data_IF_129701143379
#
_entry.id   IF_129701143379
#
_cell.length_a   1.000
_cell.length_b   1.000
_cell.length_c   1.000
_cell.angle_alpha   90.00
_cell.angle_beta   90.00
_cell.angle_gamma   90.00
#
_symmetry.space_group_name_H-M   'P 1'
#
loop_
_entity.id
_entity.type
_entity.pdbx_description
1 polymer ?
#
# COMPACT_ATOMS: atom_id res chain seq x y z
N UNK A 1 -9.00 50.22 71.58
CA UNK A 1 -8.21 50.79 70.63
C UNK A 1 -6.58 50.00 70.54
N UNK A 2 -7.07 48.94 70.00
CA UNK A 2 -6.34 47.81 69.29
C UNK A 2 -6.14 47.41 67.86
N UNK A 3 -4.88 47.92 67.29
CA UNK A 3 -5.27 47.05 65.75
C UNK A 3 -5.02 45.70 65.42
N UNK A 4 -5.09 45.45 64.61
CA UNK A 4 -5.42 43.74 63.66
C UNK A 4 -3.80 43.24 63.58
N UNK A 5 -3.11 42.09 63.47
CA UNK A 5 -4.22 41.63 62.37
C UNK A 5 -3.93 39.75 62.50
N UNK A 6 -5.24 39.21 62.12
CA UNK A 6 -5.58 37.85 61.79
C UNK A 6 -3.84 37.18 61.15
N UNK A 7 -3.78 35.86 61.63
CA UNK A 7 -3.36 34.64 61.04
C UNK A 7 -3.25 34.76 59.00
N UNK A 8 -1.98 34.51 58.90
CA UNK A 8 -1.70 34.51 57.31
C UNK A 8 -0.77 33.20 57.51
N UNK A 9 -1.73 32.33 56.76
CA UNK A 9 -0.95 30.50 56.50
C UNK A 9 0.46 30.85 55.82
N UNK A 10 1.00 30.36 56.17
CA UNK A 10 2.71 30.15 54.91
C UNK A 10 2.22 28.45 53.91
N UNK A 11 1.47 28.74 53.22
CA UNK A 11 1.28 27.93 52.30
C UNK A 11 2.93 27.79 51.31
N UNK A 12 3.47 26.88 51.47
CA UNK A 12 5.21 26.78 50.58
C UNK A 12 4.19 26.16 49.80
N UNK A 13 5.05 26.71 48.02
CA UNK A 13 5.07 26.11 47.25
C UNK A 13 4.98 24.31 46.80
N UNK A 14 4.31 23.76 46.63
CA UNK A 14 4.28 21.90 46.42
C UNK A 14 5.11 22.48 45.14
N UNK A 15 6.41 21.91 45.00
CA UNK A 15 6.98 21.55 43.62
C UNK A 15 6.02 20.22 43.49
N UNK A 16 5.56 20.22 42.26
CA UNK A 16 5.36 18.61 41.75
C UNK A 16 6.06 18.49 40.46
N UNK A 17 6.91 17.30 41.38
CA UNK A 17 7.52 17.23 40.19
C UNK A 17 7.30 15.68 39.61
N UNK A 18 6.38 16.07 38.54
CA UNK A 18 5.65 14.85 37.62
C UNK A 18 7.08 14.71 35.90
N UNK A 19 7.23 13.35 36.18
CA UNK A 19 7.80 13.43 34.68
C UNK A 19 7.21 13.50 33.62
N UNK A 20 7.71 14.41 32.65
CA UNK A 20 7.14 15.07 31.58
C UNK A 20 7.41 13.32 30.83
N UNK A 21 6.26 13.06 30.25
CA UNK A 21 5.95 11.56 29.73
C UNK A 21 6.16 12.35 28.32
N UNK A 22 7.39 11.85 27.79
CA UNK A 22 7.89 12.34 26.43
C UNK A 22 7.09 11.76 25.80
N UNK A 23 6.08 12.84 25.01
CA UNK A 23 5.38 11.51 23.28
C UNK A 23 6.25 11.36 22.66
N UNK A 24 5.72 9.96 22.38
CA UNK A 24 6.62 9.08 21.54
C UNK A 24 6.98 9.85 19.83
N UNK A 25 8.16 10.10 19.60
CA UNK A 25 8.73 10.47 18.57
C UNK A 25 7.83 9.66 17.22
N UNK A 26 7.49 10.86 16.63
CA UNK A 26 6.21 10.52 15.75
C UNK A 26 6.53 11.31 14.05
N UNK A 27 8.25 11.72 14.19
CA UNK A 27 9.16 12.11 12.83
C UNK A 27 9.34 10.76 11.96
N UNK A 28 9.86 9.53 12.81
CA UNK A 28 10.14 8.26 11.93
C UNK A 28 9.29 7.94 11.30
N UNK A 29 8.20 7.35 11.62
CA UNK A 29 6.90 6.74 10.99
C UNK A 29 6.72 7.61 10.00
N UNK A 30 6.51 9.06 9.59
CA UNK A 30 5.89 9.50 8.17
C UNK A 30 6.77 9.50 7.46
N UNK A 31 8.85 9.55 7.47
CA UNK A 31 9.61 9.02 6.94
C UNK A 31 9.45 8.02 6.27
N UNK A 32 9.36 6.80 7.12
CA UNK A 32 9.46 5.00 6.83
C UNK A 32 8.35 4.92 5.94
N UNK A 33 6.90 5.58 5.83
CA UNK A 33 5.84 5.19 5.21
C UNK A 33 5.97 6.22 4.07
N UNK A 34 6.41 7.36 3.61
CA UNK A 34 6.97 8.05 2.34
C UNK A 34 8.00 7.25 1.33
N UNK A 35 9.12 6.62 2.33
CA UNK A 35 10.08 5.63 1.97
C UNK A 35 9.18 4.57 1.19
N UNK A 36 8.58 3.55 1.72
CA UNK A 36 7.45 2.60 1.16
C UNK A 36 6.87 2.73 -0.17
N UNK A 37 6.10 4.35 -0.16
CA UNK A 37 5.28 4.62 -1.20
C UNK A 37 6.02 4.94 -2.51
N UNK A 38 7.68 5.57 -1.93
CA UNK A 38 8.38 5.68 -2.81
C UNK A 38 9.50 4.35 -3.57
N UNK A 39 9.59 3.84 -2.48
CA UNK A 39 10.18 1.65 -3.00
C UNK A 39 9.04 1.47 -3.88
N UNK A 40 7.78 1.95 -3.56
CA UNK A 40 6.59 0.87 -4.19
C UNK A 40 6.47 1.41 -5.58
N UNK A 41 6.84 3.12 -6.18
CA UNK A 41 6.72 3.67 -7.03
C UNK A 41 8.19 3.23 -7.77
N UNK A 42 9.41 3.46 -7.30
CA UNK A 42 10.43 2.43 -8.26
C UNK A 42 10.37 1.29 -8.59
N UNK A 43 9.75 0.40 -8.00
CA UNK A 43 9.58 -1.00 -8.46
C UNK A 43 8.65 -1.13 -9.07
N UNK A 44 7.38 0.00 -9.48
CA UNK A 44 6.95 -0.28 -10.50
C UNK A 44 7.00 0.41 -11.63
N UNK A 45 8.23 0.96 -11.56
CA UNK A 45 8.77 2.13 -12.82
C UNK A 45 9.30 0.59 -14.00
N UNK A 46 9.81 -0.31 -12.82
CA UNK A 46 10.40 -1.13 -14.30
C UNK A 46 11.85 -1.06 -14.69
N UNK A 47 12.77 -2.13 -15.01
CA UNK A 47 13.85 -1.77 -15.67
C UNK A 47 13.56 -2.16 -17.46
N UNK A 48 12.35 -1.92 -17.97
CA UNK A 48 12.30 -1.65 -19.19
C UNK A 48 12.08 -3.09 -19.82
N UNK A 49 11.73 -4.05 -19.20
CA UNK A 49 11.68 -5.42 -19.19
C UNK A 49 10.11 -5.73 -19.81
N UNK A 50 9.03 -4.86 -19.76
CA UNK A 50 7.94 -5.05 -20.48
C UNK A 50 8.02 -4.85 -21.99
N UNK A 51 9.09 -4.43 -22.57
CA UNK A 51 9.53 -4.14 -23.77
C UNK A 51 9.51 -5.60 -24.39
N UNK A 52 8.26 -5.76 -25.51
CA UNK A 52 8.37 -6.73 -26.61
C UNK A 52 7.01 -7.30 -26.61
N UNK A 53 6.05 -7.21 -25.50
CA UNK A 53 4.84 -7.75 -24.94
C UNK A 53 3.89 -7.27 -25.34
N UNK A 54 2.66 -7.44 -26.36
CA UNK A 54 1.63 -7.00 -26.87
C UNK A 54 0.64 -5.96 -25.53
N UNK A 55 0.25 -4.92 -25.20
CA UNK A 55 -0.27 -4.37 -24.18
C UNK A 55 -1.75 -5.21 -24.02
N UNK A 56 -1.83 -5.15 -23.07
CA UNK A 56 -3.34 -5.95 -22.44
C UNK A 56 -2.80 -7.70 -22.51
N UNK A 57 -1.77 -8.29 -23.09
CA UNK A 57 -1.94 -9.30 -23.48
C UNK A 57 -1.80 -10.16 -21.75
N UNK A 58 -2.15 -11.37 -21.73
CA UNK A 58 -1.29 -12.45 -20.88
C UNK A 58 0.06 -12.50 -20.91
N UNK A 59 0.94 -12.33 -21.79
CA UNK A 59 2.49 -12.43 -21.92
C UNK A 59 2.83 -10.60 -20.92
N UNK A 60 2.50 -10.07 -21.38
CA UNK A 60 2.95 -8.82 -20.50
C UNK A 60 1.88 -9.09 -19.10
N UNK A 61 0.83 -9.42 -19.13
CA UNK A 61 0.59 -9.60 -17.45
C UNK A 61 1.32 -10.82 -16.20
N UNK A 62 1.40 -11.52 -17.51
CA UNK A 62 2.67 -12.53 -16.27
C UNK A 62 4.10 -11.94 -16.11
N UNK A 63 4.77 -11.29 -17.16
CA UNK A 63 6.28 -10.62 -16.85
C UNK A 63 5.77 -9.53 -16.25
N UNK A 64 4.82 -8.69 -15.79
CA UNK A 64 5.01 -7.73 -14.87
C UNK A 64 4.48 -8.13 -13.39
N UNK A 65 3.88 -9.45 -13.49
CA UNK A 65 3.81 -10.12 -12.02
C UNK A 65 4.88 -10.65 -11.78
N UNK A 66 5.66 -11.56 -12.58
CA UNK A 66 6.99 -11.54 -12.05
C UNK A 66 8.14 -10.65 -11.66
N UNK A 67 8.14 -9.76 -12.26
CA UNK A 67 9.11 -8.67 -11.93
C UNK A 67 8.53 -8.34 -10.19
N UNK A 68 7.21 -8.08 -10.10
CA UNK A 68 6.94 -7.91 -8.66
C UNK A 68 7.08 -8.57 -8.07
N UNK A 69 6.91 -10.07 -8.04
CA UNK A 69 7.38 -10.96 -7.24
C UNK A 69 8.90 -11.55 -7.26
N UNK A 70 9.49 -11.08 -8.15
CA UNK A 70 11.03 -10.98 -7.70
C UNK A 70 11.47 -10.14 -6.37
N UNK A 71 10.66 -8.73 -6.47
CA UNK A 71 10.40 -7.98 -5.65
C UNK A 71 10.47 -8.20 -3.98
N UNK A 72 9.80 -9.13 -4.08
CA UNK A 72 9.10 -9.64 -2.92
C UNK A 72 9.93 -10.60 -2.21
N UNK A 73 10.97 -11.40 -3.30
CA UNK A 73 11.81 -12.25 -2.81
C UNK A 73 12.74 -11.98 -1.67
N UNK A 74 13.01 -10.61 -1.93
CA UNK A 74 14.53 -10.24 -0.42
C UNK A 74 13.77 -10.27 0.81
N UNK A 75 15.03 -10.98 1.67
CA UNK A 75 14.61 -10.89 2.80
C UNK A 75 14.26 -9.03 3.95
N UNK A 76 14.93 -8.33 2.98
CA UNK A 76 14.38 -6.97 3.30
C UNK A 76 13.60 -6.05 2.74
N UNK A 77 12.71 -6.86 1.68
CA UNK A 77 11.71 -6.27 0.78
C UNK A 77 10.88 -5.45 1.75
N UNK A 78 10.85 -3.86 0.75
CA UNK A 78 9.25 -3.03 1.31
C UNK A 78 8.46 -3.35 1.86
N UNK A 79 7.78 -4.37 1.24
CA UNK A 79 6.31 -5.13 1.04
C UNK A 79 6.10 -5.70 2.38
N UNK A 80 7.39 -6.66 2.90
CA UNK A 80 7.04 -6.26 4.46
C UNK A 80 6.78 -5.99 5.52
N UNK A 81 7.66 -4.54 5.54
CA UNK A 81 7.27 -3.80 6.42
C UNK A 81 6.14 -2.95 5.89
N UNK A 82 5.49 -2.95 4.42
CA UNK A 82 4.02 -2.14 4.14
C UNK A 82 2.88 -2.75 4.71
N UNK A 83 2.92 -4.26 5.22
CA UNK A 83 1.63 -4.89 5.80
C UNK A 83 1.37 -4.33 7.32
N UNK A 84 1.93 -4.15 8.03
CA UNK A 84 1.84 -3.51 9.40
C UNK A 84 1.10 -2.23 8.72
N UNK A 85 1.55 -1.59 8.01
CA UNK A 85 0.97 -0.13 8.16
C UNK A 85 -0.55 -0.22 7.06
N UNK A 86 -1.32 -1.65 6.90
CA UNK A 86 -2.22 -2.07 6.23
C UNK A 86 -2.91 -2.79 7.38
N UNK A 87 -2.58 -3.24 8.08
CA UNK A 87 -3.17 -3.39 9.76
C UNK A 87 -3.07 -2.02 10.44
N UNK A 88 -2.19 -1.36 10.53
CA UNK A 88 -2.37 0.08 11.34
C UNK A 88 -3.83 1.06 10.96
N UNK A 89 -3.89 0.81 9.50
CA UNK A 89 -4.90 1.91 9.01
C UNK A 89 -6.61 1.78 9.48
N UNK A 90 -7.30 0.60 10.29
CA UNK A 90 -7.73 0.45 10.38
C UNK A 90 -8.42 1.28 11.78
N UNK A 91 -7.46 1.64 12.32
CA UNK A 91 -7.69 2.48 13.87
C UNK A 91 -7.67 4.20 13.84
N UNK A 92 -6.79 4.18 12.55
CA UNK A 92 -7.40 6.00 12.21
C UNK A 92 -7.97 6.52 11.17
N UNK A 93 -9.05 6.98 11.01
CA UNK A 93 -10.07 7.50 10.09
C UNK A 93 -9.59 7.76 9.08
N UNK A 94 -8.64 9.22 9.32
CA UNK A 94 -8.00 10.26 8.79
C UNK A 94 -7.04 9.59 7.60
N UNK A 95 -6.08 8.27 8.31
CA UNK A 95 -5.26 7.42 7.61
C UNK A 95 -6.17 6.19 6.07
N UNK A 96 -7.36 6.02 6.66
CA UNK A 96 -8.09 5.20 5.95
C UNK A 96 -8.56 5.97 4.73
N UNK A 97 -9.13 7.30 4.38
CA UNK A 97 -8.90 8.54 3.34
C UNK A 97 -7.73 8.08 2.48
N UNK A 98 -6.81 8.58 3.43
CA UNK A 98 -5.57 8.77 2.47
C UNK A 98 -5.16 7.26 1.69
N UNK A 99 -5.40 6.60 2.24
CA UNK A 99 -5.16 4.55 1.67
C UNK A 99 -6.10 4.56 1.09
N UNK A 100 -7.29 4.67 1.12
CA UNK A 100 -8.21 4.76 0.03
C UNK A 100 -7.60 6.11 -1.42
N UNK A 101 -7.32 7.11 -1.21
CA UNK A 101 -6.85 8.40 -1.96
C UNK A 101 -5.70 7.01 -2.58
N UNK A 102 -4.39 6.57 -2.16
CA UNK A 102 -3.14 6.21 -2.38
C UNK A 102 -3.54 4.59 -3.09
N UNK A 103 -4.53 3.80 -2.68
CA UNK A 103 -5.22 2.71 -3.83
C UNK A 103 -5.43 3.02 -5.10
N UNK A 104 -6.20 4.17 -5.10
CA UNK A 104 -6.82 4.62 -7.07
C UNK A 104 -5.95 5.38 -7.47
N UNK A 105 -4.80 6.14 -7.00
CA UNK A 105 -4.22 6.45 -7.50
C UNK A 105 -2.81 5.17 -7.86
N UNK A 106 -2.32 4.37 -7.29
CA UNK A 106 -2.00 2.92 -7.47
C UNK A 106 -2.17 2.02 -8.81
N UNK A 107 -4.31 2.30 -8.81
CA UNK A 107 -4.69 1.40 -9.55
C UNK A 107 -4.63 2.24 -11.37
N UNK A 108 -4.33 3.52 -11.22
CA UNK A 108 -4.57 4.61 -12.56
C UNK A 108 -2.91 4.37 -12.55
N UNK A 109 -2.02 4.29 -11.81
CA UNK A 109 -0.38 3.88 -12.66
C UNK A 109 -0.05 2.54 -12.79
N UNK A 110 -0.82 1.35 -12.74
CA UNK A 110 -1.04 -0.13 -13.12
C UNK A 110 -1.64 -0.48 -14.14
N UNK A 111 -2.37 0.57 -14.66
CA UNK A 111 -3.37 0.41 -16.10
C UNK A 111 -1.96 0.38 -17.35
N UNK A 112 -0.98 1.69 -17.35
CA UNK A 112 0.17 1.81 -18.18
C UNK A 112 0.72 0.28 -18.20
N UNK A 113 0.97 -0.17 -17.21
CA UNK A 113 1.99 -1.09 -17.61
C UNK A 113 1.67 -2.08 -17.78
N UNK A 114 0.00 -2.49 -17.78
CA UNK A 114 -0.49 -3.49 -18.38
C UNK A 114 -1.49 -3.29 -19.76
N UNK A 115 -1.78 -2.85 -19.66
CA UNK A 115 -2.29 -2.13 -20.91
C UNK A 115 -1.95 -1.03 -21.67
N UNK A 116 -0.96 -0.56 -21.38
CA UNK A 116 -0.14 0.10 -22.21
C UNK A 116 -0.75 1.06 -22.31
N UNK A 117 0.04 2.67 -23.24
CA UNK A 117 -0.43 3.71 -23.12
C UNK A 117 0.15 4.55 -21.90
N UNK A 118 -0.21 5.76 -21.91
CA UNK A 118 0.15 6.96 -20.50
C UNK A 118 -0.96 7.25 -19.73
N UNK A 119 -0.36 7.44 -18.70
CA UNK A 119 -0.87 7.67 -16.76
C UNK A 119 -2.25 8.45 -17.39
N UNK A 120 -1.54 9.42 -17.87
CA UNK A 120 -2.49 10.80 -17.86
C UNK A 120 -3.56 11.06 -18.72
N UNK A 121 -3.94 9.72 -19.79
CA UNK A 121 -4.92 9.25 -20.46
C UNK A 121 -5.88 8.01 -19.67
N UNK A 122 -5.25 7.67 -18.56
CA UNK A 122 -6.44 6.89 -17.76
C UNK A 122 -7.45 7.52 -17.58
N UNK A 123 -8.72 7.45 -17.82
CA UNK A 123 -10.00 7.75 -17.34
C UNK A 123 -10.10 7.07 -16.08
N UNK A 124 -10.75 8.30 -15.09
CA UNK A 124 -11.08 8.02 -14.01
C UNK A 124 -12.06 6.97 -13.98
N UNK A 125 -13.14 6.26 -14.58
CA UNK A 125 -13.90 5.40 -14.75
C UNK A 125 -13.05 4.09 -14.96
N UNK A 126 -11.42 3.98 -15.87
CA UNK A 126 -10.67 2.98 -16.02
C UNK A 126 -10.14 2.39 -14.57
N UNK A 127 -9.73 4.10 -14.03
CA UNK A 127 -9.20 3.70 -12.45
C UNK A 127 -9.99 3.22 -11.55
N UNK A 128 -11.47 3.74 -11.69
CA UNK A 128 -12.74 2.97 -10.66
C UNK A 128 -12.64 1.36 -10.53
N UNK A 129 -12.50 0.89 -12.52
CA UNK A 129 -12.59 -0.28 -12.43
C UNK A 129 -11.28 -1.45 -12.87
N UNK A 130 -10.71 -1.28 -13.87
CA UNK A 130 -9.70 -2.12 -14.11
C UNK A 130 -8.51 -1.88 -12.97
N UNK A 131 -8.08 -0.35 -12.74
CA UNK A 131 -7.17 -0.14 -11.78
C UNK A 131 -7.25 -0.93 -10.83
N UNK A 132 -8.32 -0.66 -9.87
CA UNK A 132 -9.17 -1.42 -8.55
C UNK A 132 -8.89 -2.85 -8.70
N UNK A 133 -9.38 -3.50 -9.68
CA UNK A 133 -8.97 -5.01 -10.12
C UNK A 133 -7.25 -5.40 -10.04
N UNK A 134 -6.46 -4.83 -10.99
CA UNK A 134 -4.95 -4.74 -10.33
C UNK A 134 -4.60 -4.66 -9.27
N UNK A 135 -5.13 -3.67 -8.28
CA UNK A 135 -4.90 -3.12 -7.03
C UNK A 135 -5.19 -4.22 -5.96
N UNK A 136 -6.63 -4.76 -6.64
CA UNK A 136 -6.92 -5.96 -5.63
C UNK A 136 -6.45 -6.86 -5.65
N UNK A 137 -5.59 -7.65 -6.50
CA UNK A 137 -4.93 -8.60 -7.31
C UNK A 137 -3.45 -8.94 -6.71
N UNK A 138 -2.97 -7.45 -6.57
CA UNK A 138 -1.99 -6.86 -6.17
C UNK A 138 -1.62 -7.23 -4.63
N UNK A 139 -2.63 -6.85 -4.16
CA UNK A 139 -2.56 -6.45 -2.72
C UNK A 139 -2.55 -8.01 -2.12
N UNK A 140 -3.90 -8.84 -2.95
CA UNK A 140 -4.15 -10.92 -2.36
C UNK A 140 -2.81 -11.30 -2.62
N UNK A 141 -1.67 -10.39 -3.35
CA UNK A 141 -0.69 -11.76 -4.06
C UNK A 141 0.52 -11.06 -3.03
N UNK A 142 0.51 -9.93 -2.27
CA UNK A 142 1.74 -9.50 -1.54
C UNK A 142 0.98 -9.86 -0.23
N UNK A 143 0.09 -9.83 0.05
CA UNK A 143 -0.59 -10.58 1.06
C UNK A 143 -0.10 -12.66 1.49
N UNK A 144 -0.44 -12.73 0.29
CA UNK A 144 -0.25 -14.61 0.08
C UNK A 144 1.74 -14.78 0.30
N UNK A 145 2.18 -13.83 -0.62
CA UNK A 145 3.83 -14.18 -0.43
C UNK A 145 4.24 -13.49 1.29
N UNK A 146 3.42 -12.45 2.06
CA UNK A 146 3.73 -12.16 3.52
C UNK A 146 3.85 -13.61 4.31
N UNK A 147 2.32 -14.30 4.27
CA UNK A 147 1.48 -15.58 4.90
C UNK A 147 2.86 -16.49 4.87
N UNK A 148 2.57 -17.02 3.46
CA UNK A 148 3.65 -17.95 2.74
C UNK A 148 3.91 -17.92 1.66
N UNK A 149 5.58 -17.94 1.62
CA UNK A 149 5.95 -17.91 0.32
C UNK A 149 6.40 -18.79 -0.36
N UNK A 150 6.26 -19.68 0.34
CA UNK A 150 6.37 -21.27 -0.20
C UNK A 150 5.44 -22.08 -0.57
N UNK A 151 3.96 -21.30 -0.54
CA UNK A 151 3.08 -22.07 -1.21
C UNK A 151 1.92 -20.64 -1.91
N UNK A 152 2.88 -19.44 -1.57
CA UNK A 152 1.92 -17.95 -2.42
C UNK A 152 2.42 -18.31 -3.75
N UNK A 153 1.45 -17.93 -4.81
CA UNK A 153 1.09 -18.39 -6.40
C UNK A 153 2.79 -17.33 -6.87
N UNK A 154 3.14 -18.23 -7.97
CA UNK A 154 3.99 -17.57 -8.79
C UNK A 154 3.33 -16.68 -9.94
N UNK A 155 4.29 -16.16 -10.74
CA UNK A 155 3.05 -15.05 -12.29
C UNK A 155 2.55 -16.38 -13.35
N UNK A 156 3.26 -17.47 -13.52
CA UNK A 156 2.96 -18.02 -14.28
C UNK A 156 1.62 -18.96 -13.61
N UNK A 157 1.37 -19.05 -12.26
CA UNK A 157 0.17 -20.09 -11.87
C UNK A 157 -0.69 -19.03 -12.22
N UNK A 158 -0.59 -17.51 -11.57
CA UNK A 158 -1.44 -16.67 -11.50
C UNK A 158 -2.09 -16.66 -13.11
N UNK A 159 -1.19 -16.19 -14.14
CA UNK A 159 -1.78 -16.06 -15.24
C UNK A 159 -2.34 -17.11 -16.06
N UNK A 160 -2.24 -18.27 -15.73
CA UNK A 160 -2.93 -19.59 -16.10
C UNK A 160 -4.08 -18.85 -15.33
N UNK A 161 -4.46 -18.97 -14.29
CA UNK A 161 -5.50 -18.91 -13.24
C UNK A 161 -6.44 -17.82 -14.21
N UNK A 162 -5.78 -16.73 -14.66
CA UNK A 162 -6.94 -15.38 -15.35
C UNK A 162 -7.21 -15.98 -16.98
N UNK A 163 -6.28 -16.99 -17.52
CA UNK A 163 -6.51 -17.40 -18.73
C UNK A 163 -8.10 -18.79 -18.72
N UNK A 164 -8.08 -19.01 -17.57
CA UNK A 164 -9.32 -20.00 -16.93
C UNK A 164 -10.34 -19.45 -17.15
N UNK A 165 -10.54 -18.07 -16.79
CA UNK A 165 -11.65 -16.94 -15.69
C UNK A 165 -12.00 -16.43 -17.13
N UNK A 166 -10.99 -15.63 -18.12
CA UNK A 166 -11.45 -15.93 -19.53
C UNK A 166 -11.95 -16.42 -20.70
N UNK A 167 -11.46 -17.35 -20.29
CA UNK A 167 -12.30 -18.81 -21.47
C UNK A 167 -13.61 -19.14 -20.90
N UNK A 168 -13.80 -19.46 -19.20
CA UNK A 168 -15.04 -19.25 -19.12
C UNK A 168 -15.93 -18.50 -19.35
N UNK A 169 -15.51 -17.32 -18.99
CA UNK A 169 -16.29 -16.09 -19.43
C UNK A 169 -16.62 -15.95 -20.99
N UNK A 170 -15.83 -16.38 -21.54
CA UNK A 170 -15.86 -16.54 -23.22
C UNK A 170 -16.93 -17.73 -23.52
N UNK A 171 -17.13 -18.63 -23.05
CA UNK A 171 -17.68 -19.38 -23.51
C UNK A 171 -19.30 -19.72 -22.95
N UNK A 172 -19.48 -18.63 -21.66
CA UNK A 172 -20.76 -18.02 -20.92
C UNK A 172 -21.57 -17.40 -22.11
N UNK A 173 -20.69 -16.98 -22.80
CA UNK A 173 -21.15 -15.48 -23.84
C UNK A 173 -21.26 -16.07 -25.50
N UNK A 174 -21.06 -17.37 -25.56
CA UNK A 174 -21.21 -17.84 -26.76
C UNK A 174 -22.76 -18.42 -27.36
N UNK A 175 -23.54 -18.10 -28.14
CA UNK A 175 -24.73 -18.42 -28.57
C UNK A 175 -25.28 -20.22 -28.39
#
# INVERSE_FOLDING_TARGET
MCRRPAAAGTAAPRSSTAPAIAAPRIPLVNASRAAVARGMGDAFDGDGTVDGAEPGSLERFERVGANIIGTMKDPGSVWRLSMEVLALGYRLPEVRDRLAAAQREAGRGLVPLLMGGREEDVSDETADTLGMFYVTLMTGLIAQWTFDPGTAPDAAQLTAGLRRVIGAAAADGAP
#
